data_IF_764014264972
#
_entry.id   IF_764014264972
#
_cell.length_a   1.000
_cell.length_b   1.000
_cell.length_c   1.000
_cell.angle_alpha   90.00
_cell.angle_beta   90.00
_cell.angle_gamma   90.00
#
_symmetry.space_group_name_H-M   'P 1'
#
loop_
_entity.id
_entity.type
_entity.pdbx_description
1 polymer ?
#
# COMPACT_ATOMS: atom_id res chain seq x y z
N UNK A 1 22.95 -3.88 -5.37
CA UNK A 1 23.08 -3.61 -3.83
C UNK A 1 22.12 -3.20 -3.73
N UNK A 2 21.69 -2.96 -2.16
CA UNK A 2 20.68 -2.59 -1.76
C UNK A 2 20.83 -1.27 -1.59
N UNK A 3 19.63 -0.66 -1.07
CA UNK A 3 19.98 1.48 -0.86
C UNK A 3 19.97 1.31 0.55
N UNK A 4 21.34 2.00 1.11
CA UNK A 4 21.39 2.23 2.70
C UNK A 4 20.28 3.30 3.18
N UNK A 5 19.86 2.86 4.39
CA UNK A 5 19.03 3.29 5.08
C UNK A 5 18.98 4.68 5.17
N UNK A 6 20.31 4.88 5.44
CA UNK A 6 20.49 6.93 5.64
C UNK A 6 20.50 7.45 4.42
N UNK A 7 20.18 6.59 2.79
CA UNK A 7 20.29 6.94 1.33
C UNK A 7 19.05 8.22 1.67
N UNK A 8 19.03 9.41 0.88
CA UNK A 8 18.33 10.89 0.33
C UNK A 8 17.23 10.23 0.10
N UNK A 9 16.86 9.00 -0.81
CA UNK A 9 16.04 8.73 -0.95
C UNK A 9 14.82 8.23 -0.05
N UNK A 10 15.55 7.08 0.20
CA UNK A 10 14.79 6.33 1.73
C UNK A 10 14.18 7.34 3.02
N UNK A 11 14.74 8.10 2.91
CA UNK A 11 14.78 9.04 3.70
C UNK A 11 13.07 9.50 3.27
N UNK A 12 13.16 10.70 2.38
CA UNK A 12 12.11 11.30 1.59
C UNK A 12 11.02 10.21 1.33
N UNK A 13 11.18 9.14 0.81
CA UNK A 13 10.07 8.46 1.09
C UNK A 13 9.22 7.71 2.08
N UNK A 14 10.18 8.14 3.44
CA UNK A 14 9.74 7.90 4.41
C UNK A 14 9.36 8.78 5.34
N UNK A 15 9.35 9.96 4.93
CA UNK A 15 8.51 11.58 5.18
C UNK A 15 7.30 11.50 4.57
N UNK A 16 7.43 11.44 3.22
CA UNK A 16 5.92 11.14 2.54
C UNK A 16 5.13 10.35 3.39
N UNK A 17 5.52 8.83 3.57
CA UNK A 17 4.59 7.97 4.32
C UNK A 17 4.40 8.52 5.63
N UNK A 18 5.35 9.19 6.22
CA UNK A 18 4.59 9.47 7.73
C UNK A 18 3.56 10.96 8.01
N UNK A 19 3.49 11.55 6.74
CA UNK A 19 2.44 12.58 6.13
C UNK A 19 1.33 11.44 6.23
N UNK A 20 1.19 10.73 5.34
CA UNK A 20 0.06 9.95 4.79
C UNK A 20 -0.54 8.93 5.80
N UNK A 21 0.32 8.26 6.25
CA UNK A 21 -0.22 7.31 7.80
C UNK A 21 -0.32 7.72 8.78
N UNK A 22 0.35 9.44 9.15
CA UNK A 22 0.29 10.28 10.06
C UNK A 22 -0.80 10.50 10.36
N UNK A 23 -1.63 11.20 9.56
CA UNK A 23 -3.59 11.35 9.09
C UNK A 23 -4.23 10.39 10.06
N UNK A 24 -3.99 9.36 9.09
CA UNK A 24 -4.80 8.00 9.45
C UNK A 24 -4.31 7.22 10.63
N UNK A 25 -3.46 7.44 10.93
CA UNK A 25 -3.32 6.76 12.51
C UNK A 25 -3.85 7.91 13.58
N UNK A 26 -3.32 9.10 13.69
CA UNK A 26 -4.34 9.78 14.29
C UNK A 26 -5.88 9.86 14.27
N UNK A 27 -6.63 9.86 13.43
CA UNK A 27 -7.90 9.43 13.17
C UNK A 27 -8.20 8.20 14.01
N UNK A 28 -7.56 7.14 13.52
CA UNK A 28 -8.00 5.60 14.43
C UNK A 28 -7.59 5.58 16.02
N UNK A 29 -6.78 6.51 15.80
CA UNK A 29 -6.58 6.78 18.05
C UNK A 29 -7.40 7.78 18.50
N UNK A 30 -8.04 9.11 17.57
CA UNK A 30 -9.15 9.65 18.24
C UNK A 30 -10.48 8.53 18.42
N UNK A 31 -10.69 8.01 16.96
CA UNK A 31 -11.76 7.31 17.33
C UNK A 31 -11.62 5.64 18.16
N UNK A 32 -10.26 5.64 18.57
CA UNK A 32 -10.41 4.68 19.93
C UNK A 32 -10.38 5.15 21.14
N UNK A 33 -10.23 6.23 21.09
CA UNK A 33 -10.41 6.84 22.51
C UNK A 33 -11.42 7.57 23.08
N UNK A 34 -12.53 8.10 22.07
CA UNK A 34 -13.70 7.97 21.67
C UNK A 34 -14.38 7.19 22.43
N UNK A 35 -13.91 5.56 21.96
CA UNK A 35 -14.69 4.43 21.87
C UNK A 35 -14.45 3.80 23.81
N UNK A 36 -13.09 4.55 24.40
CA UNK A 36 -12.96 4.15 25.63
C UNK A 36 -13.73 5.26 26.33
N UNK A 37 -14.09 6.04 26.24
CA UNK A 37 -14.71 7.33 27.19
C UNK A 37 -13.57 7.81 27.67
N UNK A 38 -12.46 8.02 27.04
CA UNK A 38 -11.94 8.85 27.35
C UNK A 38 -10.97 10.43 26.73
N UNK A 39 -12.04 10.20 25.45
CA UNK A 39 -11.68 11.96 24.65
C UNK A 39 -13.16 12.48 24.74
N UNK A 40 -13.31 13.26 25.18
CA UNK A 40 -14.60 14.09 24.47
C UNK A 40 -13.77 14.84 23.83
N UNK A 41 -14.53 15.24 22.10
CA UNK A 41 -14.65 15.95 21.28
C UNK A 41 -14.32 17.34 21.96
N UNK A 42 -13.87 17.97 22.51
CA UNK A 42 -13.53 19.34 22.75
C UNK A 42 -13.78 20.19 21.22
N UNK A 43 -14.61 21.19 20.70
CA UNK A 43 -14.64 21.51 19.83
C UNK A 43 -13.28 22.57 19.17
N UNK A 44 -12.58 22.17 18.50
CA UNK A 44 -11.45 23.23 17.58
C UNK A 44 -11.63 24.62 18.06
N UNK A 45 -11.59 25.18 19.42
CA UNK A 45 -11.02 26.59 19.69
C UNK A 45 -10.36 26.70 20.19
N UNK A 46 -9.51 25.56 20.96
CA UNK A 46 -8.83 26.20 21.80
C UNK A 46 -7.37 25.96 20.73
N UNK A 47 -7.07 27.37 20.59
CA UNK A 47 -5.57 28.00 20.66
C UNK A 47 -4.83 27.73 21.96
N UNK A 48 -3.79 27.32 21.93
CA UNK A 48 -2.97 27.82 23.29
C UNK A 48 -3.18 26.20 24.20
N UNK A 49 -2.27 25.24 23.36
CA UNK A 49 -1.25 24.29 24.43
C UNK A 49 -0.01 24.63 23.88
N UNK A 50 0.42 25.44 24.16
CA UNK A 50 1.77 26.09 23.66
C UNK A 50 2.80 25.24 25.55
N UNK A 51 3.19 23.80 24.71
CA UNK A 51 4.02 23.33 25.52
C UNK A 51 5.30 24.30 25.72
N UNK A 52 5.63 25.09 27.16
CA UNK A 52 6.84 26.20 27.32
C UNK A 52 7.64 25.36 26.59
N UNK A 53 8.57 25.74 25.68
CA UNK A 53 9.65 25.32 25.48
C UNK A 53 10.78 25.29 26.60
N UNK A 54 11.23 24.00 26.78
CA UNK A 54 11.90 23.67 27.99
C UNK A 54 12.89 24.96 28.31
N UNK A 55 12.80 25.88 29.32
CA UNK A 55 13.60 27.07 29.93
C UNK A 55 14.91 26.57 29.37
N UNK A 56 15.66 27.59 27.71
CA UNK A 56 16.78 27.42 27.66
C UNK A 56 17.29 28.48 28.98
N UNK A 57 17.77 27.95 30.09
CA UNK A 57 18.84 28.70 30.73
C UNK A 57 20.26 28.82 29.53
N UNK A 58 20.20 30.09 29.33
CA UNK A 58 21.40 30.48 28.27
C UNK A 58 22.51 29.25 28.69
N UNK A 59 22.88 27.91 27.64
CA UNK A 59 24.28 27.67 27.73
C UNK A 59 24.70 28.77 26.57
N UNK A 60 25.82 29.69 26.81
CA UNK A 60 26.44 30.16 25.69
C UNK A 60 26.85 29.40 24.37
N UNK A 61 26.76 29.14 23.14
CA UNK A 61 27.37 28.29 22.50
C UNK A 61 28.81 28.83 22.20
N UNK A 62 29.88 28.11 23.01
CA UNK A 62 31.06 28.07 22.34
C UNK A 62 31.45 27.95 21.21
N UNK A 63 32.42 28.77 20.59
CA UNK A 63 31.66 29.00 18.77
C UNK A 63 32.76 27.97 18.51
N UNK A 64 32.26 26.86 18.38
CA UNK A 64 33.33 25.91 17.37
C UNK A 64 33.63 26.63 16.07
N UNK A 65 34.57 26.87 15.21
CA UNK A 65 35.13 27.49 14.07
C UNK A 65 34.87 26.25 12.90
N UNK A 66 33.75 26.48 12.16
CA UNK A 66 32.94 25.84 11.08
C UNK A 66 34.02 25.93 9.74
N UNK A 67 35.01 25.20 9.84
CA UNK A 67 36.13 25.74 8.83
C UNK A 67 34.87 25.55 7.28
N UNK A 68 34.90 26.43 6.63
CA UNK A 68 34.28 26.63 5.18
C UNK A 68 34.64 26.42 4.34
N UNK A 69 33.70 25.02 3.76
CA UNK A 69 34.38 24.37 3.08
C UNK A 69 33.43 24.60 1.75
N UNK A 70 34.94 25.21 0.63
CA UNK A 70 34.72 25.95 -0.45
C UNK A 70 33.24 24.94 -1.14
N UNK A 71 32.04 25.60 -1.89
CA UNK A 71 31.28 25.34 -2.49
C UNK A 71 31.64 25.32 -3.77
N UNK A 72 31.78 23.94 -4.46
CA UNK A 72 32.47 23.62 -5.80
C UNK A 72 31.08 23.81 -6.59
N UNK A 73 30.78 24.72 -7.28
CA UNK A 73 29.66 24.79 -8.52
C UNK A 73 29.63 23.63 -9.23
N UNK A 74 29.22 22.92 -9.15
CA UNK A 74 28.65 21.94 -9.99
C UNK A 74 27.48 22.68 -10.88
N UNK A 75 27.84 23.41 -12.06
CA UNK A 75 27.15 23.51 -12.88
C UNK A 75 26.33 22.02 -13.78
N UNK A 76 25.18 21.74 -13.07
CA UNK A 76 24.43 21.01 -14.15
C UNK A 76 23.20 21.71 -14.81
N UNK A 77 23.40 21.98 -15.90
CA UNK A 77 22.73 22.39 -17.42
C UNK A 77 21.43 21.62 -16.84
N UNK A 78 20.08 22.48 -16.40
CA UNK A 78 18.70 22.28 -16.29
C UNK A 78 18.58 21.14 -17.71
N UNK A 79 18.11 20.64 -17.63
CA UNK A 79 17.03 19.96 -18.96
C UNK A 79 16.04 20.25 -18.32
N UNK A 80 15.00 20.96 -18.57
CA UNK A 80 13.86 21.14 -18.41
C UNK A 80 12.52 20.47 -19.31
N UNK A 81 12.24 19.02 -18.90
CA UNK A 81 11.52 18.41 -19.41
C UNK A 81 10.29 18.63 -18.80
N UNK A 82 10.04 19.65 -19.55
CA UNK A 82 8.30 20.25 -19.47
C UNK A 82 7.38 18.92 -19.97
N UNK A 83 6.67 18.66 -18.81
CA UNK A 83 5.63 18.02 -18.45
C UNK A 83 4.40 19.03 -18.88
N UNK A 84 3.85 18.94 -20.03
CA UNK A 84 2.85 19.55 -20.67
C UNK A 84 1.97 18.84 -19.51
N UNK A 85 1.15 19.66 -18.78
CA UNK A 85 0.31 19.11 -17.70
C UNK A 85 -1.23 19.74 -18.18
N UNK A 86 -1.66 18.21 -19.34
CA UNK A 86 -2.94 18.53 -20.05
C UNK A 86 -3.80 18.76 -19.06
N UNK A 87 -4.36 19.65 -18.79
CA UNK A 87 -5.57 19.63 -17.91
C UNK A 87 -6.54 19.63 -18.48
N UNK A 88 -7.13 18.07 -18.07
CA UNK A 88 -8.49 17.24 -17.88
C UNK A 88 -9.17 18.29 -16.91
N UNK A 89 -10.04 18.70 -17.82
CA UNK A 89 -11.22 19.87 -17.29
C UNK A 89 -12.49 18.42 -17.17
N UNK A 90 -12.60 18.18 -16.06
CA UNK A 90 -13.83 17.22 -15.32
C UNK A 90 -14.94 18.33 -15.83
N UNK A 91 -15.68 18.01 -16.96
CA UNK A 91 -17.34 18.87 -17.04
C UNK A 91 -18.07 18.21 -15.99
N UNK A 92 -18.89 19.08 -15.73
CA UNK A 92 -20.16 19.10 -14.26
C UNK A 92 -21.16 17.61 -14.44
N UNK A 93 -20.81 17.23 -15.34
CA UNK A 93 -21.88 16.62 -16.15
C UNK A 93 -21.85 15.03 -15.71
N UNK A 94 -20.37 14.06 -14.72
CA UNK A 94 -20.43 13.41 -14.43
C UNK A 94 -20.88 13.37 -13.05
N UNK A 95 -21.37 13.92 -12.34
CA UNK A 95 -21.52 13.91 -10.79
C UNK A 95 -22.92 13.50 -10.65
N UNK A 96 -23.61 13.10 -11.75
CA UNK A 96 -25.06 12.95 -11.63
C UNK A 96 -25.32 11.55 -11.29
N UNK A 97 -24.28 10.45 -11.55
CA UNK A 97 -24.86 8.91 -11.78
C UNK A 97 -23.77 8.50 -10.76
N UNK A 98 -23.53 7.79 -9.95
CA UNK A 98 -23.62 6.94 -9.18
C UNK A 98 -23.76 7.29 -7.67
N UNK A 99 -25.08 7.44 -7.26
CA UNK A 99 -25.83 7.20 -6.07
C UNK A 99 -26.16 5.59 -6.23
N UNK A 100 -26.00 4.70 -6.17
CA UNK A 100 -26.34 3.34 -5.90
C UNK A 100 -25.73 2.50 -5.19
N UNK A 101 -26.37 2.17 -4.41
CA UNK A 101 -26.28 0.46 -3.75
C UNK A 101 -25.14 -0.05 -2.83
N UNK A 102 -25.09 0.01 -1.66
CA UNK A 102 -24.80 -0.70 -1.06
C UNK A 102 -24.53 -1.98 -1.51
N UNK A 103 -22.88 -2.39 -1.68
CA UNK A 103 -22.29 -3.56 -1.70
C UNK A 103 -23.04 -4.83 -1.69
N UNK A 104 -24.04 -5.11 -2.76
CA UNK A 104 -25.01 -6.29 -2.27
C UNK A 104 -24.54 -7.75 -1.81
N UNK A 105 -24.27 -8.54 -1.11
CA UNK A 105 -23.79 -9.34 -0.20
C UNK A 105 -24.05 -10.83 -1.17
N UNK A 106 -25.19 -10.62 -1.96
CA UNK A 106 -25.86 -11.52 -2.71
C UNK A 106 -25.39 -12.04 -3.78
N UNK A 107 -24.09 -12.04 -3.93
CA UNK A 107 -23.12 -13.00 -5.49
C UNK A 107 -22.89 -14.16 -4.60
N UNK A 108 -24.15 -14.65 -5.59
CA UNK A 108 -23.68 -16.01 -5.91
C UNK A 108 -22.38 -17.00 -5.10
N UNK A 109 -22.33 -17.81 -4.13
CA UNK A 109 -20.91 -18.72 -3.64
C UNK A 109 -20.68 -19.16 -5.03
N UNK A 110 -19.31 -18.50 -5.65
CA UNK A 110 -18.15 -19.53 -6.50
C UNK A 110 -18.21 -20.85 -6.18
N UNK A 111 -18.79 -21.67 -6.43
CA UNK A 111 -18.83 -23.56 -6.27
C UNK A 111 -17.31 -23.84 -6.73
N UNK A 112 -16.17 -23.82 -6.72
CA UNK A 112 -14.60 -24.49 -6.74
C UNK A 112 -14.82 -25.46 -6.53
N UNK A 113 -14.59 -26.13 -7.74
CA UNK A 113 -14.17 -28.02 -7.33
C UNK A 113 -12.78 -27.90 -6.74
N UNK A 114 -12.87 -29.05 -6.02
CA UNK A 114 -11.62 -29.14 -4.63
C UNK A 114 -10.48 -30.32 -5.07
N UNK A 115 -10.53 -30.53 -6.86
CA UNK A 115 -9.31 -30.90 -7.08
C UNK A 115 -8.66 -29.91 -8.16
N UNK A 116 -9.69 -29.45 -8.88
CA UNK A 116 -9.42 -28.35 -9.52
C UNK A 116 -9.16 -26.71 -9.58
N UNK A 117 -9.81 -26.53 -8.20
CA UNK A 117 -9.98 -25.40 -7.69
C UNK A 117 -10.63 -24.21 -8.95
N UNK A 118 -11.04 -24.35 -9.47
CA UNK A 118 -12.02 -24.26 -10.91
C UNK A 118 -13.68 -23.45 -10.69
N UNK A 119 -13.95 -23.01 -11.34
CA UNK A 119 -15.63 -22.29 -11.24
C UNK A 119 -15.80 -23.16 -12.13
N UNK A 120 -17.53 -23.06 -12.45
CA UNK A 120 -18.48 -23.79 -13.23
C UNK A 120 -17.63 -22.97 -14.20
N UNK A 121 -17.07 -21.93 -15.10
CA UNK A 121 -16.98 -21.40 -15.89
C UNK A 121 -15.56 -21.66 -16.32
N UNK A 122 -14.71 -22.24 -15.44
CA UNK A 122 -13.32 -23.02 -15.82
C UNK A 122 -11.83 -21.51 -14.76
N UNK A 123 -12.88 -20.54 -14.86
CA UNK A 123 -11.94 -19.27 -13.71
C UNK A 123 -11.62 -19.65 -12.24
N UNK A 124 -10.15 -19.43 -11.64
CA UNK A 124 -9.76 -19.37 -10.81
C UNK A 124 -10.09 -18.45 -9.45
N UNK A 125 -10.30 -18.48 -7.88
CA UNK A 125 -10.50 -18.00 -6.94
C UNK A 125 -9.76 -16.70 -7.37
N UNK A 126 -10.53 -15.59 -7.56
CA UNK A 126 -9.63 -13.97 -7.55
C UNK A 126 -8.81 -14.01 -6.21
N UNK A 127 -8.79 -14.69 -4.88
CA UNK A 127 -7.47 -14.66 -4.29
C UNK A 127 -6.39 -15.79 -4.41
N UNK A 128 -6.75 -16.38 -5.57
CA UNK A 128 -5.78 -17.10 -5.98
C UNK A 128 -4.69 -16.34 -6.98
N UNK A 129 -3.54 -16.22 -6.57
CA UNK A 129 -2.53 -15.92 -7.76
C UNK A 129 -2.28 -16.51 -8.89
N UNK A 130 -1.50 -15.99 -10.11
CA UNK A 130 -1.24 -16.47 -10.95
C UNK A 130 0.07 -17.71 -10.97
N UNK A 131 1.32 -17.13 -9.89
CA UNK A 131 2.07 -18.45 -9.23
C UNK A 131 1.26 -19.75 -9.11
N UNK A 132 0.40 -19.18 -7.81
CA UNK A 132 -0.48 -20.58 -7.31
C UNK A 132 -1.25 -21.19 -8.44
N UNK A 133 -2.02 -20.17 -9.50
CA UNK A 133 -2.22 -21.46 -10.87
C UNK A 133 -1.72 -22.40 -11.32
N UNK A 134 0.11 -21.64 -11.52
CA UNK A 134 1.12 -22.37 -12.19
C UNK A 134 1.45 -23.78 -11.60
N UNK A 135 1.22 -23.08 -10.14
CA UNK A 135 1.96 -24.59 -9.41
C UNK A 135 0.76 -25.79 -9.54
N UNK A 136 -0.60 -25.38 -9.25
CA UNK A 136 -1.62 -26.46 -9.52
C UNK A 136 -1.67 -27.12 -10.84
N UNK A 137 -1.48 -26.04 -11.55
CA UNK A 137 -1.64 -27.06 -13.05
C UNK A 137 -0.46 -27.94 -13.16
N UNK A 138 0.63 -27.74 -12.64
CA UNK A 138 1.53 -28.70 -12.83
C UNK A 138 1.23 -30.02 -11.83
N UNK A 139 0.89 -29.71 -10.65
CA UNK A 139 0.11 -30.65 -10.14
C UNK A 139 -0.59 -31.43 -10.76
N UNK A 140 -1.88 -31.27 -10.93
CA UNK A 140 -2.98 -31.56 -12.05
C UNK A 140 -1.86 -32.25 -13.20
N UNK A 141 -1.18 -32.05 -13.53
CA UNK A 141 -0.56 -32.38 -14.97
C UNK A 141 -0.06 -34.15 -14.21
N UNK A 142 0.39 -33.83 -12.97
CA UNK A 142 1.00 -34.69 -12.34
C UNK A 142 0.50 -36.41 -11.92
N UNK A 143 -0.57 -35.85 -11.54
CA UNK A 143 -2.26 -36.87 -10.46
C UNK A 143 -2.37 -37.25 -12.32
N UNK A 144 -2.48 -36.62 -13.36
CA UNK A 144 -3.02 -37.05 -14.76
C UNK A 144 -2.24 -38.59 -14.89
N UNK A 145 -0.87 -37.98 -14.80
CA UNK A 145 0.04 -39.40 -15.72
C UNK A 145 -0.16 -40.30 -14.66
N UNK A 146 -0.65 -40.15 -13.41
CA UNK A 146 0.06 -40.70 -12.01
C UNK A 146 -1.71 -41.91 -12.33
N UNK A 147 -2.44 -41.33 -12.64
CA UNK A 147 -3.99 -42.31 -13.15
C UNK A 147 -3.55 -43.00 -14.73
N UNK A 148 -3.05 -42.37 -15.32
CA UNK A 148 -2.98 -42.69 -16.94
C UNK A 148 -1.98 -43.99 -16.65
N UNK A 149 -0.72 -44.06 -15.89
CA UNK A 149 -0.11 -44.97 -15.62
C UNK A 149 -0.83 -46.39 -14.45
N UNK A 150 -1.53 -45.86 -13.81
CA UNK A 150 -2.12 -46.99 -13.00
C UNK A 150 -3.40 -47.64 -13.79
N UNK A 151 -4.19 -46.79 -15.03
CA UNK A 151 -5.26 -47.34 -15.56
C UNK A 151 -4.22 -48.29 -16.51
N UNK A 152 -3.39 -48.04 -17.26
CA UNK A 152 -2.41 -49.04 -17.79
C UNK A 152 -1.63 -50.13 -17.14
N UNK A 153 -1.29 -50.33 -16.32
CA UNK A 153 -1.20 -51.26 -15.09
C UNK A 153 -2.39 -52.36 -14.81
N UNK A 154 -3.26 -51.69 -14.72
CA UNK A 154 -4.17 -52.50 -14.60
C UNK A 154 -5.15 -53.05 -15.96
N UNK A 155 -4.88 -52.30 -17.38
CA UNK A 155 -5.39 -52.95 -18.39
C UNK A 155 -4.22 -54.43 -18.52
N UNK A 156 -3.08 -54.32 -18.39
CA UNK A 156 -1.70 -55.48 -18.60
C UNK A 156 -2.22 -57.01 -17.57
N UNK A 157 -2.95 -56.74 -16.69
CA UNK A 157 -3.59 -57.92 -15.55
C UNK A 157 -5.09 -58.07 -16.05
N UNK A 158 -5.20 -58.53 -17.18
CA UNK A 158 -6.52 -59.57 -17.57
C UNK A 158 -5.66 -61.00 -18.54
#
# INVERSE_FOLDING_TARGET
MAKSLRSKWKRRMRAEKRVRYGEKELDRLKTMLTNAGDYQMVGEDSTQNTIPPPSTSAREPLAVSIVKRNKREVSRKSRKDEYQDDQFEMTPEDEALEEDEAMSVDKAERVYSKRTMKDQFGNYPVWMNKRKIMAQRKVNKRIGKRAKSAAAGKRVRR
#
